data_IF_833928100908
#
_entry.id   IF_833928100908
#
_cell.length_a   1.000
_cell.length_b   1.000
_cell.length_c   1.000
_cell.angle_alpha   90.00
_cell.angle_beta   90.00
_cell.angle_gamma   90.00
#
_symmetry.space_group_name_H-M   'P 1'
#
loop_
_entity.id
_entity.type
_entity.pdbx_description
1 polymer ?
#
# COMPACT_ATOMS: atom_id res chain seq x y z
N UNK A 1 -8.18 -16.56 40.39
CA UNK A 1 -9.12 -16.15 39.66
C UNK A 1 -8.70 -15.77 37.87
N UNK A 2 -7.19 -15.54 37.61
CA UNK A 2 -7.27 -16.16 36.37
C UNK A 2 -7.54 -17.71 35.56
N UNK A 3 -6.95 -18.46 36.05
CA UNK A 3 -6.84 -19.57 35.92
C UNK A 3 -8.19 -20.12 35.69
N UNK A 4 -9.00 -19.68 37.09
CA UNK A 4 -11.06 -19.82 37.37
C UNK A 4 -11.52 -19.63 35.75
N UNK A 5 -11.43 -18.41 35.24
CA UNK A 5 -11.98 -17.87 33.83
C UNK A 5 -11.65 -18.50 32.49
N UNK A 6 -10.51 -19.10 32.59
CA UNK A 6 -10.20 -20.19 31.48
C UNK A 6 -10.53 -21.30 32.02
N UNK A 7 -10.41 -22.36 33.11
CA UNK A 7 -11.31 -23.88 33.08
C UNK A 7 -12.38 -23.93 33.19
N UNK A 8 -13.09 -23.08 34.29
CA UNK A 8 -14.49 -23.24 34.68
C UNK A 8 -15.14 -22.37 34.09
N UNK A 9 -15.03 -20.95 33.32
CA UNK A 9 -15.10 -20.20 32.57
C UNK A 9 -15.67 -18.94 33.21
N UNK A 10 -16.19 -18.27 31.98
CA UNK A 10 -16.05 -16.80 32.90
C UNK A 10 -17.21 -15.98 33.92
N UNK A 11 -18.22 -16.41 33.93
CA UNK A 11 -19.32 -16.80 33.96
C UNK A 11 -19.66 -17.56 35.67
N UNK A 12 -18.62 -18.74 35.88
CA UNK A 12 -19.02 -19.98 36.60
C UNK A 12 -19.65 -19.18 38.14
N UNK A 13 -20.23 -20.34 39.12
CA UNK A 13 -20.82 -20.16 40.18
C UNK A 13 -19.44 -20.40 41.32
N UNK A 14 -18.68 -19.34 41.65
CA UNK A 14 -17.63 -19.50 42.32
C UNK A 14 -17.74 -20.48 43.59
N UNK A 15 -19.26 -20.60 44.00
CA UNK A 15 -19.88 -21.75 45.56
C UNK A 15 -19.93 -23.05 45.03
N UNK A 16 -19.39 -23.34 43.63
CA UNK A 16 -19.70 -24.57 43.44
C UNK A 16 -18.71 -25.28 42.94
N UNK A 17 -17.35 -24.56 42.68
CA UNK A 17 -15.81 -24.83 42.27
C UNK A 17 -15.65 -25.88 43.45
N UNK A 18 -15.37 -27.08 42.57
CA UNK A 18 -14.98 -28.17 44.51
C UNK A 18 -13.26 -27.31 44.11
N UNK A 19 -12.75 -27.96 45.49
CA UNK A 19 -11.27 -28.10 45.53
C UNK A 19 -10.34 -28.55 44.36
N UNK A 20 -11.01 -29.78 44.01
CA UNK A 20 -9.95 -30.03 42.76
C UNK A 20 -9.98 -29.09 41.48
N UNK A 21 -10.85 -28.58 41.68
CA UNK A 21 -11.13 -27.67 39.88
C UNK A 21 -10.38 -26.00 40.53
N UNK A 22 -10.66 -26.05 41.76
CA UNK A 22 -8.98 -24.86 42.57
C UNK A 22 -7.87 -25.31 42.58
N UNK A 23 -7.52 -26.06 42.68
CA UNK A 23 -6.18 -26.74 42.51
C UNK A 23 -5.90 -26.74 40.98
N UNK A 24 -6.51 -27.38 40.36
CA UNK A 24 -6.52 -27.17 38.65
C UNK A 24 -6.39 -26.12 38.05
N UNK A 25 -6.92 -24.85 38.83
CA UNK A 25 -7.69 -23.50 38.09
C UNK A 25 -6.44 -22.86 38.80
N UNK A 26 -5.67 -23.05 39.88
CA UNK A 26 -4.85 -22.55 40.39
C UNK A 26 -3.32 -22.85 39.26
N UNK A 27 -3.04 -24.12 39.18
CA UNK A 27 -1.81 -24.58 38.32
C UNK A 27 -2.13 -23.51 36.85
N UNK A 28 -3.61 -23.40 36.30
CA UNK A 28 -3.33 -23.24 34.70
C UNK A 28 -3.14 -21.52 34.87
N UNK A 29 -3.73 -21.23 36.30
CA UNK A 29 -3.75 -19.51 36.23
C UNK A 29 -1.72 -19.53 36.83
N UNK A 30 -1.39 -20.20 37.39
CA UNK A 30 0.12 -19.79 37.46
C UNK A 30 0.82 -20.16 36.25
N UNK A 31 0.61 -21.46 35.55
CA UNK A 31 1.40 -21.50 34.47
C UNK A 31 1.28 -19.98 33.41
N UNK A 32 0.17 -19.39 33.80
CA UNK A 32 0.32 -17.98 33.24
C UNK A 32 0.99 -16.88 33.55
N UNK A 33 0.82 -16.70 34.31
CA UNK A 33 1.54 -15.96 35.57
C UNK A 33 2.51 -16.05 36.05
N UNK A 34 3.80 -17.02 35.99
CA UNK A 34 4.75 -16.95 36.13
C UNK A 34 5.67 -16.52 34.98
N UNK A 35 4.92 -16.56 33.93
CA UNK A 35 5.84 -15.89 32.56
C UNK A 35 5.69 -14.54 32.54
N UNK A 36 4.91 -13.81 33.66
CA UNK A 36 4.93 -12.44 33.49
C UNK A 36 3.91 -12.08 32.97
N UNK A 37 3.84 -10.42 32.75
CA UNK A 37 3.01 -9.60 32.28
C UNK A 37 2.56 -10.27 30.47
N UNK A 38 3.53 -10.51 29.78
CA UNK A 38 2.99 -11.56 28.42
C UNK A 38 2.17 -12.71 28.45
N UNK A 39 2.48 -13.72 29.79
CA UNK A 39 1.55 -15.14 29.66
C UNK A 39 0.35 -14.38 30.63
N UNK A 40 0.26 -13.43 31.24
CA UNK A 40 -1.58 -12.90 31.61
C UNK A 40 -2.14 -12.61 30.46
N UNK A 41 -1.44 -11.75 29.34
CA UNK A 41 -1.69 -10.99 28.00
C UNK A 41 -2.30 -12.04 27.12
N UNK A 42 -1.49 -13.15 27.42
CA UNK A 42 -1.85 -14.32 26.43
C UNK A 42 -3.22 -15.02 27.10
N UNK A 43 -3.56 -15.23 28.42
CA UNK A 43 -4.04 -15.51 29.37
C UNK A 43 -5.56 -15.29 28.99
N UNK A 44 -5.91 -13.25 28.88
CA UNK A 44 -6.90 -12.53 28.80
C UNK A 44 -7.12 -12.79 27.11
N UNK A 45 -5.97 -12.95 26.44
CA UNK A 45 -6.48 -12.69 24.87
C UNK A 45 -7.34 -14.33 24.50
N UNK A 46 -7.07 -15.34 25.20
CA UNK A 46 -7.55 -16.89 25.02
C UNK A 46 -9.14 -16.65 25.44
N UNK A 47 -8.88 -15.73 26.85
CA UNK A 47 -10.86 -15.42 27.18
C UNK A 47 -11.66 -14.40 26.26
N UNK A 48 -10.76 -13.16 25.45
CA UNK A 48 -11.35 -12.49 24.58
C UNK A 48 -11.83 -12.85 23.17
N UNK A 49 -10.58 -14.14 23.05
CA UNK A 49 -11.27 -15.05 21.82
C UNK A 49 -11.83 -15.90 21.77
N UNK A 50 -12.22 -17.23 22.73
CA UNK A 50 -13.72 -17.53 23.36
C UNK A 50 -15.07 -16.66 23.38
N UNK A 51 -14.92 -15.66 24.02
CA UNK A 51 -16.01 -14.81 23.81
C UNK A 51 -16.57 -14.24 22.21
N UNK A 52 -15.69 -14.01 21.33
CA UNK A 52 -16.02 -13.64 20.31
C UNK A 52 -16.51 -14.86 19.44
N UNK A 53 -15.88 -16.06 19.70
CA UNK A 53 -16.64 -17.24 18.84
C UNK A 53 -17.65 -17.37 19.47
N UNK A 54 -18.14 -17.15 20.83
CA UNK A 54 -19.42 -17.18 20.98
C UNK A 54 -20.19 -15.88 21.23
N UNK A 55 -19.68 -14.73 20.26
CA UNK A 55 -20.90 -13.80 19.49
C UNK A 55 -21.02 -13.04 20.83
N UNK A 56 -20.18 -12.82 21.84
CA UNK A 56 -20.76 -12.28 23.18
C UNK A 56 -20.72 -10.97 22.63
N UNK A 57 -22.06 -10.12 23.39
CA UNK A 57 -21.97 -8.60 23.19
C UNK A 57 -21.61 -8.44 24.46
N UNK A 58 -20.80 -7.03 24.92
CA UNK A 58 -21.01 -6.02 26.22
C UNK A 58 -19.38 -5.99 26.70
N UNK A 59 -19.59 -5.04 27.30
CA UNK A 59 -17.95 -4.28 27.83
C UNK A 59 -16.73 -5.44 28.52
N UNK A 60 -15.84 -5.06 29.14
CA UNK A 60 -14.97 -6.25 29.98
C UNK A 60 -15.81 -6.47 31.10
N UNK A 61 -16.53 -6.65 32.17
CA UNK A 61 -17.04 -7.13 32.88
C UNK A 61 -17.75 -8.26 32.47
N UNK A 62 -18.36 -8.28 30.79
CA UNK A 62 -19.31 -9.49 30.22
C UNK A 62 -18.39 -10.81 29.38
N UNK A 63 -17.35 -10.01 29.47
CA UNK A 63 -16.12 -10.60 28.76
C UNK A 63 -15.20 -11.40 29.88
N UNK A 64 -14.76 -10.77 30.54
CA UNK A 64 -13.98 -11.26 31.78
C UNK A 64 -14.25 -11.60 32.92
N UNK A 65 -15.83 -11.46 32.74
CA UNK A 65 -16.65 -12.16 33.79
C UNK A 65 -16.44 -11.94 35.49
N UNK A 66 -15.98 -13.18 36.50
CA UNK A 66 -15.41 -13.20 37.43
C UNK A 66 -13.82 -12.28 37.88
N UNK A 67 -13.07 -12.63 36.83
CA UNK A 67 -11.93 -11.71 36.85
C UNK A 67 -12.27 -10.44 37.25
N UNK A 68 -12.60 -9.83 35.92
CA UNK A 68 -12.77 -8.26 36.51
C UNK A 68 -13.58 -8.12 37.79
N UNK A 69 -14.59 -8.46 38.05
CA UNK A 69 -15.72 -8.85 39.12
C UNK A 69 -14.57 -8.91 40.67
N UNK A 70 -13.23 -9.45 40.22
CA UNK A 70 -12.42 -9.73 41.66
C UNK A 70 -11.91 -8.57 41.47
N UNK A 71 -11.24 -8.05 40.40
CA UNK A 71 -10.52 -7.06 40.19
C UNK A 71 -11.56 -5.39 40.97
N UNK A 72 -12.49 -5.43 39.95
CA UNK A 72 -13.10 -3.95 40.48
C UNK A 72 -13.73 -3.55 41.91
N UNK A 73 -14.76 -4.82 42.62
CA UNK A 73 -15.01 -4.71 43.95
C UNK A 73 -13.91 -5.52 45.45
N UNK A 74 -13.59 -5.01 45.43
CA UNK A 74 -12.52 -5.16 46.12
C UNK A 74 -13.00 -5.23 47.78
N UNK A 75 -13.58 -6.50 47.98
CA UNK A 75 -14.91 -6.72 49.12
C UNK A 75 -13.41 -6.87 50.17
N UNK A 76 -12.20 -7.38 50.62
CA UNK A 76 -11.53 -7.85 51.02
C UNK A 76 -10.12 -6.85 51.37
N UNK A 77 -10.29 -5.71 50.67
CA UNK A 77 -9.64 -4.34 51.06
C UNK A 77 -7.89 -4.58 51.22
N UNK A 78 -7.36 -6.18 50.06
CA UNK A 78 -6.30 -6.70 49.56
C UNK A 78 -6.12 -5.82 48.80
N UNK A 79 -4.87 -5.75 48.38
CA UNK A 79 -3.98 -5.10 47.17
C UNK A 79 -4.14 -6.67 46.42
N UNK A 80 -4.26 -6.50 45.09
CA UNK A 80 -4.55 -7.53 44.06
C UNK A 80 -3.20 -7.92 43.54
N UNK A 81 -2.25 -6.70 43.63
CA UNK A 81 -0.85 -6.97 43.07
C UNK A 81 -0.85 -6.56 41.59
N UNK A 82 0.47 -6.84 41.35
CA UNK A 82 0.72 -6.18 39.87
C UNK A 82 -0.28 -6.79 38.51
N UNK A 83 -0.88 -7.61 38.47
CA UNK A 83 -1.80 -8.14 37.60
C UNK A 83 -3.11 -7.21 37.33
N UNK A 84 -3.40 -6.18 38.61
CA UNK A 84 -4.36 -5.08 38.28
C UNK A 84 -4.28 -4.22 37.18
N UNK A 85 -3.00 -3.82 36.96
CA UNK A 85 -2.15 -2.78 36.33
C UNK A 85 -2.25 -3.51 34.72
N UNK A 86 -1.57 -4.80 34.80
CA UNK A 86 -1.91 -5.23 33.58
C UNK A 86 -2.95 -5.76 32.59
N UNK A 87 -4.25 -6.22 33.33
CA UNK A 87 -5.47 -6.44 32.81
C UNK A 87 -6.44 -5.08 33.13
N UNK A 88 -5.69 -4.04 33.58
CA UNK A 88 -6.16 -2.37 33.39
C UNK A 88 -5.58 -2.37 32.35
N UNK A 89 -4.33 -2.21 31.65
CA UNK A 89 -3.92 -1.96 30.39
C UNK A 89 -4.59 -2.84 28.98
N UNK A 90 -4.97 -3.93 29.41
CA UNK A 90 -5.62 -4.72 28.58
C UNK A 90 -6.78 -4.12 28.04
N UNK A 91 -7.78 -4.53 28.84
CA UNK A 91 -9.01 -3.13 29.31
C UNK A 91 -8.92 -2.59 28.43
N UNK A 92 -8.01 -1.13 28.56
CA UNK A 92 -8.25 0.19 27.92
C UNK A 92 -7.53 0.10 26.19
N UNK A 93 -6.56 -1.46 26.03
CA UNK A 93 -6.15 -1.36 24.61
C UNK A 93 -7.13 -2.46 23.77
N UNK A 94 -8.31 -2.62 24.33
CA UNK A 94 -9.30 -3.79 23.91
C UNK A 94 -10.92 -3.33 23.68
N UNK A 95 -10.98 -2.68 24.62
CA UNK A 95 -12.18 -1.97 24.99
C UNK A 95 -12.83 -0.64 24.97
N UNK A 96 -13.49 -0.10 24.16
CA UNK A 96 -14.09 1.30 24.81
C UNK A 96 -14.67 1.68 25.60
N UNK A 97 -13.43 2.10 27.14
CA UNK A 97 -13.77 3.05 27.97
C UNK A 97 -14.22 4.20 27.85
N UNK A 98 -15.27 4.93 28.10
CA UNK A 98 -15.32 6.38 28.12
C UNK A 98 -14.41 6.94 29.22
N UNK A 99 -13.84 8.08 28.62
CA UNK A 99 -13.10 8.99 29.53
C UNK A 99 -13.86 9.36 30.87
N UNK A 100 -13.39 9.52 32.21
CA UNK A 100 -13.60 9.96 33.34
C UNK A 100 -14.69 8.49 34.02
N UNK A 101 -14.57 7.30 33.12
CA UNK A 101 -15.36 6.28 34.07
C UNK A 101 -14.00 5.83 35.24
N UNK A 102 -14.58 5.16 36.26
CA UNK A 102 -13.54 4.16 36.95
C UNK A 102 -13.61 2.95 36.85
N UNK A 103 -12.35 2.57 36.53
CA UNK A 103 -11.81 1.76 36.38
C UNK A 103 -10.84 0.84 37.31
N UNK A 104 -10.87 -0.42 38.54
CA UNK A 104 -9.95 -0.68 39.40
C UNK A 104 -9.68 0.55 40.05
N UNK A 105 -10.31 1.53 40.87
CA UNK A 105 -10.05 2.37 41.47
C UNK A 105 -9.58 3.79 41.13
N UNK A 106 -9.34 3.17 39.89
CA UNK A 106 -8.48 4.60 39.14
C UNK A 106 -9.67 5.10 37.37
N UNK A 107 -9.42 6.60 37.70
CA UNK A 107 -10.11 7.04 36.64
C UNK A 107 -9.37 7.06 35.33
N UNK A 108 -10.01 7.00 34.46
CA UNK A 108 -9.54 6.53 32.58
C UNK A 108 -9.72 8.28 32.21
N UNK A 109 -8.47 8.32 31.95
CA UNK A 109 -7.83 9.57 31.68
C UNK A 109 -8.45 10.19 29.94
N UNK A 110 -8.00 9.11 28.85
CA UNK A 110 -9.15 9.30 27.71
C UNK A 110 -8.65 7.70 27.34
N UNK A 111 -10.03 7.74 26.01
CA UNK A 111 -10.87 6.82 25.47
C UNK A 111 -9.47 5.98 24.49
N UNK A 112 -9.05 4.55 24.55
CA UNK A 112 -7.86 4.45 23.51
C UNK A 112 -8.49 4.13 22.09
N UNK A 113 -9.54 3.41 21.95
CA UNK A 113 -10.27 2.55 20.78
C UNK A 113 -11.58 2.34 20.67
N UNK A 114 -11.91 2.34 19.95
CA UNK A 114 -13.17 2.32 18.72
C UNK A 114 -13.65 1.30 19.20
N UNK A 115 -15.09 0.80 19.05
CA UNK A 115 -15.82 -0.58 18.30
C UNK A 115 -16.57 0.34 17.40
N UNK A 116 -16.79 -0.46 16.08
CA UNK A 116 -17.85 0.09 15.15
C UNK A 116 -19.12 0.94 16.15
N UNK A 117 -19.86 0.13 16.96
CA UNK A 117 -21.04 0.75 17.87
C UNK A 117 -20.43 2.26 18.63
N UNK A 118 -19.58 1.89 19.04
CA UNK A 118 -19.37 3.41 20.14
C UNK A 118 -18.64 4.54 19.14
N UNK A 119 -18.17 3.82 18.18
CA UNK A 119 -17.77 5.61 16.59
C UNK A 119 -19.10 6.13 16.47
N UNK A 120 -20.16 4.77 16.44
CA UNK A 120 -21.55 5.20 15.98
C UNK A 120 -22.62 6.02 16.63
N UNK A 121 -22.08 6.22 18.31
CA UNK A 121 -22.72 6.74 19.14
C UNK A 121 -22.08 7.89 18.98
N UNK A 122 -20.92 8.22 18.93
CA UNK A 122 -19.94 9.68 18.82
C UNK A 122 -20.38 9.98 17.75
N UNK A 123 -20.32 9.64 16.63
CA UNK A 123 -20.91 10.87 15.32
C UNK A 123 -21.85 10.67 14.57
N UNK A 124 -22.95 9.80 15.07
CA UNK A 124 -23.75 9.23 14.09
C UNK A 124 -23.94 8.57 12.75
N UNK A 125 -23.27 8.34 12.44
CA UNK A 125 -23.18 7.41 11.36
C UNK A 125 -23.50 6.00 11.47
N UNK A 126 -24.26 5.62 10.34
CA UNK A 126 -24.77 4.46 10.24
C UNK A 126 -23.36 3.13 10.78
N UNK A 127 -23.58 2.05 11.32
CA UNK A 127 -22.71 1.35 11.68
C UNK A 127 -21.76 0.65 10.83
N UNK A 128 -23.21 -0.07 9.61
CA UNK A 128 -22.80 -0.74 8.54
C UNK A 128 -21.58 0.24 7.89
N UNK A 129 -21.71 1.36 7.58
CA UNK A 129 -20.63 2.37 6.91
C UNK A 129 -19.85 2.24 7.86
N UNK A 130 -19.73 2.32 8.77
CA UNK A 130 -18.27 2.79 9.26
C UNK A 130 -17.81 1.01 9.81
N UNK A 131 -18.08 -0.06 9.65
CA UNK A 131 -17.65 -1.10 9.23
C UNK A 131 -17.01 -1.56 7.53
N UNK A 132 -17.79 -1.07 7.00
CA UNK A 132 -16.78 -1.16 5.41
C UNK A 132 -16.16 -0.19 5.57
N UNK A 133 -16.06 1.12 6.24
CA UNK A 133 -14.87 2.00 5.96
C UNK A 133 -13.76 1.45 6.67
N UNK A 134 -14.20 0.90 7.90
CA UNK A 134 -12.59 0.68 8.54
C UNK A 134 -12.60 -0.96 8.00
N UNK A 135 -12.68 -1.48 7.91
CA UNK A 135 -12.49 -3.16 6.69
C UNK A 135 -11.54 -2.45 6.05
N UNK A 136 -12.15 -1.66 4.81
CA UNK A 136 -11.54 -1.64 3.81
C UNK A 136 -10.41 -0.67 3.99
N UNK A 137 -10.05 0.20 4.90
CA UNK A 137 -9.06 0.81 5.26
C UNK A 137 -7.82 -0.24 6.06
N UNK A 138 -8.64 -1.12 6.02
CA UNK A 138 -7.70 -1.77 6.81
C UNK A 138 -7.34 -1.70 8.80
N UNK A 139 -7.93 -1.00 8.76
CA UNK A 139 -7.80 -0.93 10.77
C UNK A 139 -8.89 -2.11 11.32
N UNK A 140 -9.45 -2.92 10.64
CA UNK A 140 -9.88 -3.97 11.25
C UNK A 140 -10.52 -5.05 10.49
N UNK A 141 -9.97 -5.88 10.69
CA UNK A 141 -10.63 -7.23 9.94
C UNK A 141 -11.72 -7.71 10.53
N UNK A 142 -12.42 -8.25 9.24
CA UNK A 142 -13.79 -9.15 9.10
C UNK A 142 -14.46 -8.48 8.09
N UNK A 143 -16.03 -9.30 8.06
CA UNK A 143 -16.74 -8.83 7.36
C UNK A 143 -17.52 -7.81 7.12
N UNK A 144 -17.28 -7.16 5.86
CA UNK A 144 -18.09 -5.53 5.69
C UNK A 144 -19.33 -5.65 5.83
N UNK A 145 -19.51 -6.32 5.57
CA UNK A 145 -21.51 -6.48 6.10
C UNK A 145 -21.81 -7.14 7.54
N UNK A 146 -20.88 -7.28 8.11
CA UNK A 146 -21.41 -7.80 9.91
C UNK A 146 -20.59 -7.29 10.55
N UNK A 147 -20.84 -6.44 11.73
CA UNK A 147 -19.57 -5.63 12.43
C UNK A 147 -19.64 -6.65 13.27
N UNK A 148 -18.61 -7.10 13.96
CA UNK A 148 -18.39 -8.03 15.05
C UNK A 148 -17.66 -7.06 16.53
N UNK A 149 -18.83 -7.26 17.42
CA UNK A 149 -18.75 -6.84 18.63
C UNK A 149 -17.89 -5.85 19.41
N UNK A 150 -16.87 -7.04 19.29
CA UNK A 150 -15.52 -7.06 20.25
C UNK A 150 -14.44 -6.84 19.06
N UNK A 151 -14.40 -6.30 17.96
CA UNK A 151 -13.15 -5.92 16.98
C UNK A 151 -13.21 -4.64 17.60
N UNK A 152 -12.04 -4.13 17.61
CA UNK A 152 -11.60 -2.53 17.57
C UNK A 152 -10.40 -2.15 16.95
N UNK A 153 -10.52 -0.85 16.88
CA UNK A 153 -9.23 0.19 16.21
C UNK A 153 -8.78 1.21 16.87
N UNK A 154 -8.28 1.90 16.69
CA UNK A 154 -7.86 3.00 16.84
C UNK A 154 -8.61 4.09 16.96
N UNK A 155 -8.96 5.00 18.07
CA UNK A 155 -9.69 6.01 18.40
C UNK A 155 -9.67 7.30 17.50
N UNK A 156 -8.21 7.87 17.32
CA UNK A 156 -8.10 9.22 16.45
C UNK A 156 -8.36 8.72 14.96
N UNK A 157 -7.04 7.70 14.51
CA UNK A 157 -7.61 7.22 13.31
C UNK A 157 -8.85 6.77 12.51
N UNK A 158 -9.93 6.33 13.92
CA UNK A 158 -11.06 5.66 13.23
C UNK A 158 -12.00 7.16 13.17
N UNK A 159 -11.66 8.06 13.67
CA UNK A 159 -12.56 8.78 13.63
C UNK A 159 -12.39 9.71 12.73
N UNK A 160 -10.86 10.27 12.06
CA UNK A 160 -10.23 10.83 10.82
C UNK A 160 -10.74 10.19 9.72
N UNK A 161 -10.91 8.77 9.52
CA UNK A 161 -11.38 8.48 8.70
C UNK A 161 -12.98 8.38 8.49
N UNK A 162 -13.65 8.54 9.55
CA UNK A 162 -15.25 9.09 9.27
C UNK A 162 -15.09 10.42 8.72
N UNK A 163 -14.44 11.63 9.55
CA UNK A 163 -14.47 12.76 8.91
C UNK A 163 -14.01 13.01 7.36
N UNK A 164 -13.30 12.03 7.02
CA UNK A 164 -12.86 11.90 5.57
C UNK A 164 -14.06 11.39 4.79
N UNK A 165 -14.85 10.36 5.10
CA UNK A 165 -16.18 9.82 5.00
C UNK A 165 -17.05 10.71 4.52
N UNK A 166 -17.30 11.50 5.68
CA UNK A 166 -18.05 12.49 5.56
C UNK A 166 -18.06 13.77 4.70
N UNK A 167 -16.64 13.94 4.33
CA UNK A 167 -16.17 14.97 3.44
C UNK A 167 -15.24 15.12 2.34
N UNK A 168 -15.99 13.76 1.50
CA UNK A 168 -16.00 13.43 0.29
C UNK A 168 -16.81 13.96 -0.05
N UNK A 169 -16.18 14.00 -1.84
CA UNK A 169 -17.02 14.20 -3.03
C UNK A 169 -16.92 12.80 -4.09
N UNK A 170 -18.09 12.42 -5.17
CA UNK A 170 -18.21 11.76 -5.83
C UNK A 170 -17.02 12.06 -6.63
N UNK A 171 -16.24 10.65 -7.42
CA UNK A 171 -15.66 11.20 -8.79
C UNK A 171 -16.67 11.70 -9.92
N UNK A 172 -17.74 11.87 -9.82
CA UNK A 172 -18.57 12.50 -10.73
C UNK A 172 -18.81 14.17 -10.72
N UNK A 173 -18.46 14.40 -9.69
CA UNK A 173 -18.53 15.85 -9.03
C UNK A 173 -16.64 16.49 -9.32
N UNK A 174 -16.04 15.64 -9.35
CA UNK A 174 -14.70 16.10 -9.05
C UNK A 174 -14.24 16.87 -10.06
N UNK A 175 -15.05 17.08 -11.20
CA UNK A 175 -14.66 17.81 -12.42
C UNK A 175 -15.35 19.31 -12.27
N UNK A 176 -16.23 19.84 -11.62
CA UNK A 176 -16.29 20.79 -11.31
C UNK A 176 -16.08 21.35 -10.04
N UNK A 177 -15.27 20.52 -9.28
CA UNK A 177 -14.30 20.85 -7.87
C UNK A 177 -13.06 21.13 -8.64
N UNK A 178 -12.58 20.65 -9.42
CA UNK A 178 -11.26 20.73 -9.74
C UNK A 178 -10.85 21.96 -10.77
N UNK A 179 -12.30 22.05 -11.54
CA UNK A 179 -12.40 23.10 -12.90
C UNK A 179 -11.87 21.98 -13.93
N UNK A 180 -11.95 21.16 -14.17
CA UNK A 180 -11.54 20.37 -15.32
C UNK A 180 -12.79 19.57 -16.33
N UNK A 181 -12.47 18.95 -17.36
CA UNK A 181 -13.29 17.82 -18.52
C UNK A 181 -13.70 16.18 -17.07
N UNK A 182 -14.54 16.05 -17.49
CA UNK A 182 -14.30 14.09 -16.75
C UNK A 182 -13.65 13.13 -17.08
N UNK A 183 -13.12 13.25 -18.49
CA UNK A 183 -12.27 12.43 -18.68
C UNK A 183 -11.28 12.71 -17.55
N UNK A 184 -10.57 13.88 -17.82
CA UNK A 184 -9.38 14.00 -17.04
C UNK A 184 -9.37 14.19 -14.93
N UNK A 185 -10.50 14.34 -14.22
CA UNK A 185 -10.72 13.85 -13.33
C UNK A 185 -10.31 12.46 -13.06
N UNK A 186 -11.12 12.07 -14.35
CA UNK A 186 -11.11 10.39 -14.12
C UNK A 186 -9.50 9.74 -14.12
N UNK A 187 -8.67 10.23 -14.66
CA UNK A 187 -7.17 10.10 -14.75
C UNK A 187 -6.46 10.38 -13.66
N UNK A 188 -6.78 11.76 -13.32
CA UNK A 188 -6.24 12.04 -11.93
C UNK A 188 -6.25 11.07 -11.28
N UNK A 189 -7.90 10.42 -10.48
CA UNK A 189 -7.93 9.59 -9.89
C UNK A 189 -7.09 8.02 -10.08
N UNK A 190 -7.30 7.65 -11.21
CA UNK A 190 -6.99 6.75 -11.61
C UNK A 190 -5.32 6.25 -11.88
N UNK A 191 -4.53 7.49 -12.12
CA UNK A 191 -3.38 7.66 -11.79
C UNK A 191 -2.56 8.12 -10.60
N UNK A 192 -3.87 8.21 -9.74
CA UNK A 192 -3.01 7.76 -8.13
C UNK A 192 -2.74 9.98 -7.98
N UNK A 193 -2.91 10.40 -8.63
CA UNK A 193 -2.40 11.92 -8.17
C UNK A 193 -2.98 12.45 -7.45
N UNK A 194 -4.74 11.96 -7.10
CA UNK A 194 -5.92 12.19 -6.19
C UNK A 194 -6.22 10.54 -5.76
N UNK A 195 -5.78 10.69 -4.19
CA UNK A 195 -6.40 9.12 -3.81
C UNK A 195 -7.54 9.24 -3.71
N UNK A 196 -8.25 7.81 -3.62
CA UNK A 196 -9.37 7.49 -3.03
C UNK A 196 -9.11 7.13 -1.89
N UNK A 197 -10.75 7.95 -1.01
CA UNK A 197 -10.94 6.84 0.27
C UNK A 197 -10.02 5.75 1.18
N UNK A 198 -10.17 4.96 -0.21
CA UNK A 198 -9.79 3.45 0.10
C UNK A 198 -8.77 3.46 -1.40
N UNK A 199 -7.56 3.52 -1.24
CA UNK A 199 -6.79 3.40 -2.87
C UNK A 199 -6.35 2.26 -3.32
N UNK A 200 -6.62 1.67 -3.17
CA UNK A 200 -6.15 0.05 -2.81
C UNK A 200 -7.21 -0.79 -3.01
N UNK A 201 -8.38 -0.54 -2.49
CA UNK A 201 -9.38 -1.74 -2.43
C UNK A 201 -10.33 -2.09 -3.32
N UNK A 202 -10.17 -2.92 -4.66
CA UNK A 202 -11.20 -2.96 -5.25
C UNK A 202 -12.20 -3.19 -5.24
N UNK A 203 -12.57 -3.93 -4.27
CA UNK A 203 -14.27 -4.00 -3.04
C UNK A 203 -14.45 -3.21 -2.79
N UNK A 204 -14.04 -1.63 -2.17
CA UNK A 204 -15.00 -0.60 -2.02
C UNK A 204 -15.97 -0.30 -2.64
N UNK A 205 -17.02 0.01 -2.27
CA UNK A 205 -18.24 1.01 -2.70
C UNK A 205 -18.76 1.79 -2.46
N UNK A 206 -19.70 2.38 -3.32
CA UNK A 206 -20.35 3.38 -2.58
C UNK A 206 -19.48 4.81 -2.59
N UNK A 207 -19.98 5.10 -0.85
CA UNK A 207 -18.87 6.31 -0.41
C UNK A 207 -17.34 6.14 -0.78
N UNK A 208 -16.79 4.94 -0.54
CA UNK A 208 -15.19 4.55 0.00
C UNK A 208 -14.43 4.61 -1.31
N UNK A 209 -15.65 4.72 -2.63
CA UNK A 209 -15.12 5.31 -3.54
C UNK A 209 -15.03 6.57 -3.91
N UNK A 210 -15.00 7.46 -3.19
CA UNK A 210 -14.57 8.95 -3.51
C UNK A 210 -13.75 9.27 -3.18
N UNK A 211 -13.49 10.69 -3.38
CA UNK A 211 -12.07 11.26 -2.92
C UNK A 211 -12.77 12.18 -1.98
N UNK A 212 -11.65 12.15 -0.99
CA UNK A 212 -11.89 13.06 0.30
C UNK A 212 -11.73 14.42 0.03
N UNK A 213 -12.47 15.63 0.41
CA UNK A 213 -12.34 16.87 -0.46
C UNK A 213 -10.81 17.48 -0.11
N UNK A 214 -10.51 17.33 1.33
CA UNK A 214 -8.76 17.37 1.79
C UNK A 214 -7.66 16.50 1.07
N UNK A 215 -7.67 15.99 0.08
CA UNK A 215 -7.04 15.35 -1.02
C UNK A 215 -6.78 15.61 -2.17
N UNK A 216 -8.53 16.66 -2.60
CA UNK A 216 -8.01 17.11 -4.15
C UNK A 216 -7.60 18.51 -3.67
N UNK A 217 -8.17 19.14 -2.48
CA UNK A 217 -7.42 19.85 -1.88
C UNK A 217 -5.67 20.30 -2.25
N UNK A 218 -5.22 19.57 -1.96
CA UNK A 218 -3.82 18.91 -1.52
C UNK A 218 -3.23 18.71 -2.57
N UNK A 219 -3.90 18.25 -3.75
CA UNK A 219 -3.34 18.27 -5.56
C UNK A 219 -3.69 19.69 -6.04
N UNK A 220 -4.55 20.42 -5.77
CA UNK A 220 -4.87 21.67 -6.07
C UNK A 220 -3.45 22.83 -5.49
N UNK A 221 -3.48 22.76 -4.36
CA UNK A 221 -2.51 23.21 -3.63
C UNK A 221 -0.80 23.22 -4.34
N UNK A 222 -0.58 21.64 -4.68
CA UNK A 222 0.60 20.93 -5.15
C UNK A 222 0.58 21.73 -6.40
N UNK A 223 -0.47 21.55 -7.04
CA UNK A 223 -0.04 21.67 -8.68
C UNK A 223 0.04 23.29 -8.93
N UNK A 224 -1.26 23.84 -8.37
CA UNK A 224 -1.23 25.43 -8.41
C UNK A 224 -0.09 26.35 -7.42
N UNK A 225 0.77 25.51 -6.41
CA UNK A 225 2.10 25.84 -5.84
C UNK A 225 2.84 25.37 -6.75
N UNK A 226 3.36 24.63 -7.81
CA UNK A 226 4.84 24.64 -9.13
C UNK A 226 4.32 26.15 -9.72
N UNK A 227 3.06 26.70 -9.95
CA UNK A 227 3.11 28.04 -11.11
C UNK A 227 3.53 29.18 -10.31
N UNK A 228 4.24 29.57 -11.42
CA UNK A 228 4.48 30.91 -10.89
C UNK A 228 2.88 32.55 -10.73
N UNK A 229 2.59 33.00 -9.86
CA UNK A 229 1.58 33.70 -10.04
C UNK A 229 2.09 35.46 -10.60
N UNK A 230 1.59 35.63 -12.03
CA UNK A 230 1.40 36.76 -12.64
C UNK A 230 -0.03 37.69 -13.09
N UNK A 231 0.62 38.59 -13.68
CA UNK A 231 -0.85 39.30 -14.02
C UNK A 231 -1.13 39.36 -15.18
N UNK A 232 -0.54 38.82 -16.09
CA UNK A 232 -0.51 38.70 -17.62
C UNK A 232 0.26 37.36 -18.37
N UNK A 233 -0.33 36.57 -18.74
CA UNK A 233 1.01 35.26 -19.16
C UNK A 233 2.10 35.40 -19.63
N UNK A 234 2.93 34.70 -19.51
CA UNK A 234 4.40 35.18 -20.63
C UNK A 234 3.77 34.52 -22.46
N UNK A 235 5.00 35.64 -23.56
CA UNK A 235 4.43 34.93 -24.37
C UNK A 235 4.81 33.37 -24.92
N UNK A 236 3.71 32.77 -25.63
CA UNK A 236 4.30 31.32 -25.54
C UNK A 236 3.54 30.33 -24.74
N UNK A 237 2.53 30.81 -23.35
CA UNK A 237 2.28 30.21 -22.53
C UNK A 237 1.23 29.45 -22.90
N UNK A 238 0.62 28.68 -22.88
CA UNK A 238 -0.74 27.86 -22.82
C UNK A 238 -1.21 27.11 -22.21
N UNK A 239 -2.61 26.83 -21.87
CA UNK A 239 -3.41 26.07 -21.31
C UNK A 239 -3.45 24.34 -21.35
N UNK A 240 -2.69 23.65 -20.23
CA UNK A 240 -2.82 22.32 -20.55
C UNK A 240 -3.18 21.83 -21.67
N UNK A 241 -4.16 21.97 -22.58
CA UNK A 241 -4.88 21.26 -23.06
C UNK A 241 -3.90 21.69 -24.95
N UNK A 242 -4.17 22.66 -24.83
CA UNK A 242 -3.44 23.66 -25.95
C UNK A 242 -1.85 23.18 -26.06
N UNK A 243 -1.45 23.29 -25.05
CA UNK A 243 -0.19 22.71 -24.87
C UNK A 243 0.64 21.19 -25.34
N UNK A 244 -0.68 20.46 -24.85
CA UNK A 244 -0.66 18.64 -24.83
C UNK A 244 -1.23 18.33 -26.58
N UNK A 245 -2.21 19.60 -27.32
CA UNK A 245 -2.07 19.18 -28.70
C UNK A 245 -0.55 19.69 -29.10
N UNK A 246 -0.12 20.83 -28.90
CA UNK A 246 1.24 21.43 -29.58
C UNK A 246 2.46 20.21 -29.36
N UNK A 247 2.40 20.06 -27.99
CA UNK A 247 3.56 19.20 -27.45
C UNK A 247 3.83 18.31 -28.62
N UNK A 248 2.66 17.04 -28.57
CA UNK A 248 1.76 16.11 -28.96
C UNK A 248 2.13 14.72 -27.71
N UNK A 249 2.04 15.52 -26.30
CA UNK A 249 2.14 14.76 -25.06
C UNK A 249 0.74 14.72 -24.44
N UNK A 250 0.47 13.71 -24.22
CA UNK A 250 -0.68 13.76 -23.13
C UNK A 250 -0.64 14.79 -21.94
N UNK A 251 -2.05 15.63 -21.82
CA UNK A 251 -2.05 16.08 -20.71
C UNK A 251 -1.75 15.82 -19.21
N UNK A 252 -2.03 14.12 -18.97
CA UNK A 252 -1.43 13.72 -17.98
C UNK A 252 -0.10 13.95 -17.40
N UNK A 253 0.73 13.53 -18.67
CA UNK A 253 2.34 13.50 -18.55
C UNK A 253 2.87 15.11 -18.13
N UNK A 254 1.74 16.16 -18.76
CA UNK A 254 2.51 17.32 -18.51
C UNK A 254 1.75 17.93 -16.86
N UNK A 255 0.78 17.49 -16.84
CA UNK A 255 0.76 17.24 -14.96
C UNK A 255 1.67 17.07 -14.27
N UNK A 256 2.08 15.67 -14.91
CA UNK A 256 3.07 14.87 -13.82
C UNK A 256 4.70 15.39 -13.75
N UNK A 257 5.07 16.24 -15.41
CA UNK A 257 6.13 17.33 -15.61
C UNK A 257 6.05 18.39 -14.68
N UNK A 258 4.50 18.59 -14.35
CA UNK A 258 4.33 19.99 -13.68
C UNK A 258 4.71 19.85 -11.81
N UNK A 259 4.32 18.56 -11.82
CA UNK A 259 3.99 18.01 -10.21
C UNK A 259 5.66 17.81 -9.54
N UNK A 260 6.15 17.29 -10.33
CA UNK A 260 7.65 16.85 -10.40
C UNK A 260 8.82 18.27 -10.34
N UNK A 261 7.93 19.66 -10.80
CA UNK A 261 8.86 20.74 -10.76
C UNK A 261 10.25 20.19 -12.35
N UNK A 262 9.55 19.78 -13.04
CA UNK A 262 10.80 19.35 -14.17
C UNK A 262 10.62 20.31 -15.06
N UNK A 263 9.42 21.43 -15.04
CA UNK A 263 8.87 22.34 -16.04
C UNK A 263 9.43 23.50 -15.44
N UNK A 264 10.39 24.64 -16.01
CA UNK A 264 10.43 25.99 -14.70
C UNK A 264 9.73 26.81 -15.85
N UNK A 265 8.99 26.81 -16.84
CA UNK A 265 8.22 27.77 -17.33
C UNK A 265 6.41 26.89 -16.94
N UNK A 266 6.29 27.82 -15.52
CA UNK A 266 4.68 26.83 -15.44
C UNK A 266 4.28 28.16 -14.95
N UNK A 267 2.86 29.33 -15.24
CA UNK A 267 2.77 30.46 -14.71
C UNK A 267 0.60 30.13 -14.42
N UNK A 268 0.56 31.04 -13.78
CA UNK A 268 -1.65 31.08 -13.50
C UNK A 268 -1.61 32.75 -13.52
N UNK A 269 -2.93 32.76 -14.16
CA UNK A 269 -3.24 34.08 -13.97
C UNK A 269 -4.34 34.28 -13.29
N UNK A 270 -5.31 33.37 -13.01
CA UNK A 270 -6.24 33.23 -12.52
C UNK A 270 -6.21 32.14 -11.21
N UNK A 271 -5.92 31.74 -10.24
CA UNK A 271 -5.92 30.64 -9.33
C UNK A 271 -7.41 30.51 -9.33
N UNK A 272 -8.13 30.94 -9.36
CA UNK A 272 -9.71 30.93 -9.11
C UNK A 272 -9.91 29.64 -10.38
N UNK A 273 -9.36 29.96 -11.66
CA UNK A 273 -9.65 28.87 -12.54
C UNK A 273 -9.56 27.31 -12.31
N UNK A 274 -8.46 27.21 -11.37
CA UNK A 274 -7.73 25.46 -10.59
C UNK A 274 -7.08 25.51 -11.89
N UNK A 275 -7.35 24.18 -12.47
CA UNK A 275 -7.02 23.20 -13.48
C UNK A 275 -6.66 23.90 -14.96
N UNK A 276 -7.86 24.51 -14.47
CA UNK A 276 -7.53 25.30 -16.59
C UNK A 276 -6.81 26.88 -15.97
N UNK A 277 -6.25 27.11 -14.79
CA UNK A 277 -5.81 28.40 -15.47
C UNK A 277 -4.16 28.11 -15.17
N UNK A 278 -3.53 27.11 -15.32
CA UNK A 278 -2.33 26.50 -15.15
C UNK A 278 -2.17 26.97 -16.81
N UNK A 279 -0.61 27.24 -16.68
CA UNK A 279 -0.62 27.87 -18.20
C UNK A 279 1.11 27.07 -18.43
N UNK A 280 1.51 26.67 -19.52
CA UNK A 280 2.73 25.89 -19.51
C UNK A 280 3.80 26.09 -21.04
N UNK A 281 4.78 26.15 -21.35
CA UNK A 281 5.13 26.61 -22.62
C UNK A 281 5.54 24.53 -23.20
N UNK A 282 4.51 24.72 -24.55
CA UNK A 282 4.26 23.43 -25.14
C UNK A 282 6.20 23.27 -25.68
N UNK A 283 6.64 24.04 -25.92
CA UNK A 283 8.20 24.00 -26.62
C UNK A 283 8.84 22.81 -25.31
N UNK A 284 8.90 23.99 -23.85
CA UNK A 284 9.64 23.14 -22.76
C UNK A 284 9.27 21.66 -22.64
N UNK A 285 7.50 21.45 -22.71
CA UNK A 285 6.87 20.67 -22.33
C UNK A 285 7.05 19.14 -23.44
N UNK A 286 7.62 19.56 -24.39
CA UNK A 286 8.02 19.07 -25.65
C UNK A 286 9.64 18.12 -25.31
N UNK A 287 10.30 19.31 -25.32
CA UNK A 287 11.65 19.04 -24.38
C UNK A 287 12.17 18.36 -23.21
N UNK A 288 11.60 18.26 -22.50
CA UNK A 288 11.34 18.25 -21.11
C UNK A 288 10.76 16.63 -21.33
N UNK A 289 10.07 16.22 -21.82
CA UNK A 289 9.57 14.78 -21.72
C UNK A 289 10.02 13.75 -22.85
N UNK A 290 10.68 14.49 -23.66
CA UNK A 290 11.44 13.76 -24.82
C UNK A 290 12.38 13.45 -23.99
N UNK A 291 13.44 14.49 -23.42
CA UNK A 291 14.52 13.87 -22.59
C UNK A 291 14.13 12.56 -21.48
N UNK A 292 13.50 12.78 -20.46
CA UNK A 292 12.46 12.05 -19.77
C UNK A 292 12.17 10.54 -20.32
N UNK A 293 11.37 10.53 -21.01
CA UNK A 293 11.32 9.64 -22.25
C UNK A 293 12.38 8.39 -22.58
N UNK A 294 13.77 9.27 -22.78
CA UNK A 294 15.15 8.86 -23.07
C UNK A 294 15.81 8.23 -21.95
N UNK A 295 15.86 8.68 -20.62
CA UNK A 295 16.11 8.24 -19.86
C UNK A 295 16.25 6.43 -19.39
N UNK A 296 17.39 6.43 -19.16
CA UNK A 296 17.20 4.81 -18.95
C UNK A 296 17.44 4.38 -20.72
N UNK A 297 16.97 4.85 -21.69
CA UNK A 297 16.65 4.07 -23.00
C UNK A 297 18.29 4.58 -23.97
N UNK A 298 18.59 3.21 -24.35
CA UNK A 298 19.82 3.93 -25.71
C UNK A 298 19.59 3.53 -26.80
N UNK A 299 19.95 4.15 -27.63
CA UNK A 299 20.28 3.83 -29.14
C UNK A 299 20.65 2.53 -29.60
N UNK A 300 20.45 2.00 -30.92
CA UNK A 300 21.08 0.93 -31.34
C UNK A 300 22.49 0.60 -31.41
N UNK A 301 23.13 1.97 -31.50
CA UNK A 301 24.43 1.64 -31.47
C UNK A 301 25.46 2.05 -29.95
N UNK A 302 24.97 2.82 -29.38
CA UNK A 302 24.86 2.92 -27.68
C UNK A 302 24.78 1.07 -26.99
N UNK A 303 23.27 0.88 -27.43
CA UNK A 303 23.07 -0.76 -27.32
C UNK A 303 24.14 -1.97 -27.39
N UNK A 304 24.64 -1.72 -28.31
CA UNK A 304 25.71 -2.45 -29.36
C UNK A 304 26.97 -2.51 -28.69
N UNK A 305 27.47 -1.29 -28.16
CA UNK A 305 28.35 -1.17 -27.24
C UNK A 305 28.58 -1.85 -25.64
N UNK A 306 27.85 -0.98 -25.39
CA UNK A 306 27.33 -2.01 -23.95
C UNK A 306 26.85 -3.16 -23.83
N UNK A 307 26.47 -3.79 -24.55
CA UNK A 307 25.85 -5.78 -24.46
C UNK A 307 26.96 -6.00 -25.54
N UNK A 308 27.68 -5.47 -26.22
CA UNK A 308 28.75 -6.83 -27.31
C UNK A 308 27.79 -7.44 -28.43
N UNK A 309 26.39 -6.96 -28.67
CA UNK A 309 25.31 -7.18 -29.21
C UNK A 309 25.19 -6.69 -30.67
N UNK A 310 24.93 -7.19 -31.71
CA UNK A 310 24.52 -6.80 -33.54
C UNK A 310 23.75 -6.10 -33.23
N UNK A 311 23.02 -5.28 -33.97
CA UNK A 311 21.92 -4.47 -34.48
C UNK A 311 20.62 -5.63 -34.81
N UNK A 312 21.18 -6.86 -35.34
CA UNK A 312 20.20 -7.75 -35.36
C UNK A 312 20.14 -8.66 -34.46
N UNK A 313 20.71 -9.06 -33.16
CA UNK A 313 20.74 -9.80 -32.26
C UNK A 313 19.55 -8.54 -31.42
N UNK A 314 20.04 -7.31 -31.28
CA UNK A 314 18.89 -6.37 -30.26
C UNK A 314 17.76 -6.57 -30.87
N UNK A 315 17.50 -6.47 -32.27
CA UNK A 315 16.32 -7.35 -32.58
C UNK A 315 15.44 -8.60 -32.10
N UNK A 316 16.36 -9.48 -32.17
CA UNK A 316 15.81 -10.71 -31.85
C UNK A 316 15.48 -10.66 -30.73
N UNK A 317 16.04 -10.14 -29.39
CA UNK A 317 15.83 -10.29 -28.17
C UNK A 317 14.78 -9.16 -27.93
N UNK A 318 14.09 -8.81 -28.85
CA UNK A 318 12.57 -8.32 -28.91
C UNK A 318 11.72 -9.48 -29.24
N UNK A 319 11.96 -10.38 -30.14
CA UNK A 319 11.13 -11.86 -29.85
C UNK A 319 11.02 -13.04 -29.19
N UNK A 320 12.64 -13.19 -28.81
CA UNK A 320 12.61 -13.96 -28.28
C UNK A 320 12.17 -13.94 -26.79
N UNK A 321 11.41 -15.04 -25.87
CA UNK A 321 10.68 -14.77 -25.20
C UNK A 321 11.74 -15.24 -23.83
N UNK A 322 10.91 -14.80 -22.65
CA UNK A 322 11.48 -15.51 -21.39
C UNK A 322 10.56 -16.36 -21.02
N UNK A 323 10.83 -17.36 -19.61
CA UNK A 323 9.46 -17.91 -19.12
C UNK A 323 8.64 -17.37 -18.80
N UNK A 324 8.69 -16.33 -18.17
CA UNK A 324 7.21 -15.16 -17.81
C UNK A 324 6.67 -14.99 -19.17
N UNK A 325 7.23 -15.28 -20.92
CA UNK A 325 6.26 -15.31 -21.83
C UNK A 325 6.10 -13.40 -22.26
N UNK A 326 7.67 -12.84 -21.34
CA UNK A 326 7.92 -11.37 -21.63
C UNK A 326 8.96 -11.06 -22.76
N UNK A 327 9.20 -10.18 -23.98
CA UNK A 327 10.51 -10.29 -24.34
C UNK A 327 11.62 -10.20 -23.80
N UNK A 328 13.06 -10.74 -24.13
CA UNK A 328 14.12 -9.82 -23.03
C UNK A 328 14.80 -8.45 -23.44
N UNK A 329 14.00 -7.70 -24.64
CA UNK A 329 14.22 -6.47 -24.86
C UNK A 329 13.18 -5.67 -25.47
N UNK A 330 12.53 -4.67 -24.68
CA UNK A 330 11.27 -4.05 -24.98
C UNK A 330 11.80 -3.02 -26.23
N UNK A 331 11.93 -2.79 -27.58
CA UNK A 331 11.48 -1.57 -28.20
C UNK A 331 11.18 -0.50 -28.05
N UNK A 332 11.34 0.66 -27.75
CA UNK A 332 10.72 2.35 -27.73
C UNK A 332 10.80 2.94 -29.14
N UNK A 333 9.70 3.05 -29.90
CA UNK A 333 10.09 3.82 -30.82
C UNK A 333 9.31 5.40 -30.78
N UNK A 334 10.70 6.28 -30.90
CA UNK A 334 10.67 7.89 -30.27
C UNK A 334 10.77 8.30 -31.78
N UNK A 335 10.72 9.70 -31.43
CA UNK A 335 10.75 10.59 -32.80
C UNK A 335 11.93 11.41 -32.15
N UNK A 336 12.82 12.12 -32.78
CA UNK A 336 14.14 12.58 -32.89
C UNK A 336 13.66 14.19 -32.81
N UNK A 337 14.84 15.14 -32.82
CA UNK A 337 14.45 16.30 -32.58
C UNK A 337 14.24 16.63 -33.99
N UNK A 338 14.88 15.75 -34.99
CA UNK A 338 14.66 16.01 -36.89
C UNK A 338 13.06 15.83 -37.06
N UNK A 339 12.18 15.24 -36.38
CA UNK A 339 11.10 14.42 -36.69
C UNK A 339 11.43 12.72 -37.26
N UNK A 340 12.24 12.47 -37.18
CA UNK A 340 12.63 10.97 -37.53
C UNK A 340 12.67 10.16 -36.60
N UNK A 341 11.79 8.60 -36.84
CA UNK A 341 11.28 7.28 -36.28
C UNK A 341 12.98 7.10 -35.47
N UNK A 342 13.05 6.62 -34.34
CA UNK A 342 14.05 6.16 -33.61
C UNK A 342 13.97 5.21 -32.83
N UNK A 343 14.63 3.85 -32.98
CA UNK A 343 14.19 2.33 -32.00
C UNK A 343 15.34 2.92 -31.11
N UNK A 344 14.97 2.88 -29.96
CA UNK A 344 15.76 3.15 -28.27
C UNK A 344 15.17 1.68 -27.76
N UNK A 345 16.55 1.19 -26.88
CA UNK A 345 16.45 -0.26 -25.54
C UNK A 345 16.56 0.41 -24.62
N UNK A 346 16.25 -0.36 -23.38
CA UNK A 346 16.39 -0.40 -22.08
C UNK A 346 17.57 -0.53 -22.07
N UNK A 347 18.50 0.61 -21.21
CA UNK A 347 19.64 0.31 -20.93
C UNK A 347 19.30 -1.19 -19.44
N UNK A 348 18.36 -1.38 -18.85
CA UNK A 348 18.15 -2.04 -17.27
C UNK A 348 17.56 -3.48 -18.12
N UNK A 349 17.08 -3.37 -18.91
CA UNK A 349 16.45 -4.97 -19.72
C UNK A 349 17.97 -5.80 -20.30
N UNK A 350 18.96 -4.89 -20.98
CA UNK A 350 19.86 -5.15 -21.39
C UNK A 350 20.82 -5.85 -20.75
N UNK A 351 20.94 -4.92 -19.07
CA UNK A 351 21.83 -5.37 -18.14
C UNK A 351 21.11 -6.69 -17.40
N UNK A 352 20.04 -6.73 -17.23
CA UNK A 352 19.78 -8.03 -16.60
C UNK A 352 19.70 -9.25 -17.41
N UNK A 353 19.76 -9.16 -19.22
CA UNK A 353 19.84 -10.21 -19.97
C UNK A 353 21.94 -10.61 -19.71
N UNK A 354 22.65 -9.38 -20.22
CA UNK A 354 23.75 -9.71 -19.80
C UNK A 354 24.02 -10.36 -18.22
N UNK A 355 23.55 -10.14 -17.07
CA UNK A 355 23.78 -10.85 -15.88
C UNK A 355 23.43 -12.50 -15.97
N UNK A 356 22.21 -12.46 -16.03
CA UNK A 356 21.46 -13.72 -16.80
C UNK A 356 22.39 -14.78 -17.40
N UNK A 357 23.04 -14.50 -18.48
CA UNK A 357 23.24 -14.76 -19.61
C UNK A 357 24.71 -14.50 -19.69
N UNK A 358 25.48 -15.83 -20.56
CA UNK A 358 26.62 -15.50 -20.97
C UNK A 358 26.68 -16.62 -22.51
N UNK A 359 27.49 -16.04 -22.88
CA UNK A 359 28.11 -16.43 -24.32
C UNK A 359 28.95 -17.67 -24.17
N UNK A 360 28.70 -18.33 -25.34
CA UNK A 360 29.66 -20.06 -24.80
C UNK A 360 30.84 -19.55 -25.12
N UNK A 361 30.93 -18.31 -25.87
CA UNK A 361 32.74 -18.05 -26.04
C UNK A 361 33.42 -17.67 -24.85
N UNK A 362 32.83 -16.95 -23.62
CA UNK A 362 33.32 -16.19 -22.54
C UNK A 362 33.09 -17.69 -21.34
N UNK A 363 32.07 -18.36 -21.59
CA UNK A 363 31.45 -19.35 -20.51
C UNK A 363 32.98 -20.30 -20.55
N UNK A 364 33.62 -20.66 -22.27
CA UNK A 364 34.51 -21.65 -22.32
C UNK A 364 35.84 -20.90 -22.18
N UNK A 365 36.05 -19.63 -22.29
CA UNK A 365 37.11 -19.14 -22.18
C UNK A 365 37.80 -19.14 -20.35
N UNK A 366 36.11 -18.57 -19.74
CA UNK A 366 36.25 -18.92 -17.88
C UNK A 366 36.74 -20.54 -17.18
N UNK A 367 36.76 -21.84 -18.51
CA UNK A 367 36.62 -22.74 -18.12
C UNK A 367 38.17 -23.19 -18.98
N UNK A 368 38.83 -22.48 -19.13
CA UNK A 368 40.01 -22.76 -20.38
C UNK A 368 39.84 -23.52 -21.29
N UNK A 369 39.30 -23.74 -21.67
CA UNK A 369 38.56 -24.98 -22.69
C UNK A 369 38.15 -24.00 -24.37
N UNK A 370 38.42 -24.47 -25.28
CA UNK A 370 37.58 -24.00 -26.52
C UNK A 370 36.18 -24.32 -26.40
N UNK A 371 35.82 -23.35 -27.22
CA UNK A 371 34.29 -23.18 -27.38
C UNK A 371 33.24 -24.53 -28.19
N UNK A 372 33.64 -25.14 -28.86
CA UNK A 372 33.95 -26.03 -29.45
C UNK A 372 33.83 -27.34 -27.79
N UNK A 373 34.62 -27.97 -27.50
CA UNK A 373 34.53 -28.56 -26.64
C UNK A 373 33.53 -28.18 -25.36
N UNK A 374 33.49 -26.79 -25.38
CA UNK A 374 32.38 -26.65 -24.24
C UNK A 374 31.39 -26.44 -24.65
N UNK A 375 30.85 -26.16 -26.10
CA UNK A 375 29.36 -26.68 -26.91
C UNK A 375 29.18 -28.24 -26.74
N UNK A 376 30.14 -28.82 -26.59
CA UNK A 376 29.69 -30.26 -26.79
C UNK A 376 29.42 -31.05 -25.16
N UNK A 377 30.15 -30.58 -24.39
CA UNK A 377 30.09 -30.51 -22.76
C UNK A 377 28.27 -30.29 -22.63
N UNK A 378 28.02 -29.29 -22.87
CA UNK A 378 26.86 -28.65 -22.68
C UNK A 378 25.76 -29.53 -23.09
N UNK A 379 26.09 -29.30 -24.19
CA UNK A 379 25.10 -31.06 -24.84
C UNK A 379 24.84 -32.36 -24.59
N UNK A 380 26.37 -32.23 -24.53
CA UNK A 380 26.05 -33.67 -23.62
C UNK A 380 25.27 -33.93 -21.88
N UNK A 381 25.57 -32.83 -21.57
CA UNK A 381 24.41 -32.79 -20.43
C UNK A 381 23.08 -32.14 -20.49
N UNK A 382 22.87 -31.77 -21.64
CA UNK A 382 21.10 -31.37 -22.22
C UNK A 382 21.04 -30.05 -22.18
N UNK A 383 22.14 -28.90 -21.69
CA UNK A 383 21.61 -27.50 -21.80
C UNK A 383 22.01 -26.98 -22.92
N UNK A 384 20.60 -26.74 -23.02
CA UNK A 384 20.62 -25.68 -24.84
C UNK A 384 20.73 -24.74 -24.40
N UNK A 385 20.73 -23.40 -25.39
CA UNK A 385 20.94 -22.11 -25.67
C UNK A 385 19.35 -21.78 -25.68
N UNK A 386 20.07 -20.33 -25.52
CA UNK A 386 18.37 -19.83 -25.40
C UNK A 386 17.74 -19.63 -26.27
N UNK A 387 18.40 -19.31 -27.82
CA UNK A 387 18.54 -19.24 -29.26
C UNK A 387 19.36 -19.92 -29.82
N UNK A 388 18.91 -19.95 -31.07
CA UNK A 388 20.01 -20.28 -32.35
C UNK A 388 21.06 -19.64 -32.73
N UNK A 389 22.24 -20.01 -33.23
CA UNK A 389 23.20 -18.95 -33.50
C UNK A 389 22.83 -17.49 -33.87
N UNK A 390 22.34 -17.90 -34.79
CA UNK A 390 22.04 -16.83 -36.07
C UNK A 390 20.88 -16.11 -35.45
N UNK A 391 20.10 -16.19 -34.32
CA UNK A 391 19.22 -14.78 -34.37
C UNK A 391 20.10 -13.97 -33.00
N UNK A 392 21.41 -14.93 -32.74
CA UNK A 392 22.59 -13.86 -31.83
C UNK A 392 23.87 -13.37 -32.11
N UNK A 393 23.86 -13.73 -33.13
CA UNK A 393 25.62 -13.78 -33.77
C UNK A 393 26.47 -14.57 -32.94
N UNK A 394 25.99 -15.22 -31.92
CA UNK A 394 26.66 -16.38 -30.57
C UNK A 394 26.02 -17.03 -29.93
N UNK A 395 26.50 -18.22 -29.58
CA UNK A 395 24.96 -18.89 -28.49
C UNK A 395 25.47 -18.16 -27.18
N UNK A 396 24.17 -18.21 -26.65
CA UNK A 396 24.17 -17.22 -24.83
C UNK A 396 23.34 -18.62 -24.33
N UNK A 397 23.61 -19.08 -22.95
CA UNK A 397 22.92 -19.76 -21.82
C UNK A 397 23.13 -19.02 -20.66
N UNK A 398 21.92 -19.55 -20.23
CA UNK A 398 21.24 -19.32 -18.97
C UNK A 398 22.48 -19.47 -17.93
N UNK A 399 23.00 -18.74 -16.69
CA UNK A 399 23.78 -19.10 -15.98
C UNK A 399 22.99 -20.19 -14.97
N UNK A 400 21.48 -20.10 -14.58
CA UNK A 400 21.20 -20.90 -13.81
C UNK A 400 21.26 -21.68 -14.05
N UNK A 401 21.68 -22.58 -14.86
CA UNK A 401 21.94 -24.15 -15.81
C UNK A 401 23.46 -24.50 -15.81
N UNK A 402 24.66 -23.39 -15.54
CA UNK A 402 25.69 -23.85 -16.23
C UNK A 402 26.39 -24.16 -14.77
N UNK A 403 25.94 -24.53 -13.72
CA UNK A 403 26.72 -24.87 -12.55
C UNK A 403 26.71 -26.26 -13.06
N UNK A 404 28.24 -26.90 -13.43
CA UNK A 404 28.85 -28.01 -14.16
C UNK A 404 30.37 -28.17 -13.11
#
# INVERSE_FOLDING_TARGET
>A
MLGVVITAGTHCDLRKVCDDQWNEAGDVGYSYAHRGEAGILEALEIVRQDAIRRRTKGGPQKVLGRLYQWLQFNKNNKPHGPIQGVVREYILNHFPIEAGSQLFGEIVVEQRVHTVHSLARKTGDHPKTINRAVIAAGLCEGDPDRAQALAVFDLETGERLMSRVRNSIPVSALPGYLNCNRVKAQQLVHGGFIPRLVPENPNATGVLKQVAVEDADRFLAQFLGMAKNVKVASEGLMDLVSAAELSRWPVIDIIAAVLSGSLGRVEIVDPALKFKGVLVDPTEVREVLSRQGREGLVGPDEAGRISGLSRPALNSLTRIRRPSGRPWLTAHQMVNSKGAPVRLYSAQELKEFLDRHVSLRDYAAQHGISAKAMKQRLESCGIEPIADNHCLGRFYYERSVLNL
#
